data_IF_390405739961
#
_entry.id   IF_390405739961
#
_cell.length_a   1.000
_cell.length_b   1.000
_cell.length_c   1.000
_cell.angle_alpha   90.00
_cell.angle_beta   90.00
_cell.angle_gamma   90.00
#
_symmetry.space_group_name_H-M   'P 1'
#
loop_
_entity.id
_entity.type
_entity.pdbx_description
1 polymer ?
#
# COMPACT_ATOMS: atom_id res chain seq x y z
N UNK A 1 -13.08 7.17 -9.93
CA UNK A 1 -11.97 8.05 -9.14
C UNK A 1 -11.45 6.30 -9.02
N UNK A 2 -10.15 5.86 -9.36
CA UNK A 2 -9.46 4.67 -9.16
C UNK A 2 -9.32 4.73 -7.94
N UNK A 3 -9.31 4.34 -7.19
CA UNK A 3 -9.56 3.48 -6.26
C UNK A 3 -8.73 1.98 -6.23
N UNK A 4 -7.64 1.88 -5.26
CA UNK A 4 -6.22 0.90 -5.42
C UNK A 4 -6.75 0.40 -3.93
N UNK A 5 -6.58 -1.49 -3.97
CA UNK A 5 -6.67 -1.98 -3.15
C UNK A 5 -4.48 -1.79 -2.61
N UNK A 6 -4.47 -1.53 -1.12
CA UNK A 6 -2.76 -1.96 -0.71
C UNK A 6 -3.45 -2.89 0.26
N UNK A 7 -2.06 -4.10 -0.11
CA UNK A 7 -2.13 -4.78 1.33
C UNK A 7 -0.50 -4.44 1.75
N UNK A 8 -0.32 -4.54 3.01
CA UNK A 8 0.48 -3.94 3.57
C UNK A 8 0.60 -5.28 4.48
N UNK A 9 2.27 -5.72 4.87
CA UNK A 9 2.73 -6.42 6.01
C UNK A 9 3.28 -5.51 7.02
N UNK A 10 3.21 -6.21 8.42
CA UNK A 10 2.91 -5.39 9.71
C UNK A 10 3.87 -4.51 9.95
N UNK A 11 4.91 -4.80 9.17
CA UNK A 11 6.20 -3.77 9.11
C UNK A 11 5.83 -2.71 8.09
N UNK A 12 5.29 -2.69 7.18
CA UNK A 12 4.86 -1.73 6.44
C UNK A 12 4.08 -0.78 7.18
N UNK A 13 2.95 -1.40 7.59
CA UNK A 13 1.75 -0.82 8.14
C UNK A 13 2.63 -0.04 9.19
N UNK A 14 3.70 -0.47 10.38
CA UNK A 14 3.67 0.38 10.88
C UNK A 14 4.52 1.60 10.37
N UNK A 15 5.34 1.23 9.45
CA UNK A 15 6.36 2.37 8.91
C UNK A 15 5.35 3.14 8.19
N UNK A 16 4.01 3.14 7.82
CA UNK A 16 3.77 3.77 6.93
C UNK A 16 2.10 4.58 7.43
N UNK A 17 2.10 4.01 8.99
CA UNK A 17 0.93 4.21 9.87
C UNK A 17 0.10 5.30 9.91
N UNK A 18 1.14 6.45 9.65
CA UNK A 18 0.62 8.12 9.98
C UNK A 18 -0.17 8.70 8.52
N UNK A 19 0.02 7.36 6.90
CA UNK A 19 -0.15 7.64 6.01
C UNK A 19 -1.75 6.87 6.22
N UNK A 20 -1.90 5.90 6.51
CA UNK A 20 -2.91 4.57 6.84
C UNK A 20 -4.06 5.36 7.61
N UNK A 21 -3.69 6.55 8.58
CA UNK A 21 -5.08 7.12 9.35
C UNK A 21 -6.03 7.55 8.97
N UNK A 22 -6.95 6.76 8.93
CA UNK A 22 -8.10 7.62 8.18
C UNK A 22 -8.79 6.43 7.33
N UNK A 23 -8.17 5.92 6.84
CA UNK A 23 -8.20 4.86 5.54
C UNK A 23 -9.42 3.51 6.15
N UNK A 24 -9.65 3.22 4.78
CA UNK A 24 -10.88 2.09 5.51
C UNK A 24 -9.73 0.88 4.94
N UNK A 25 -9.58 0.12 6.17
CA UNK A 25 -9.25 -1.45 5.96
C UNK A 25 -10.18 -2.49 6.09
N UNK A 26 -9.79 -3.37 4.71
CA UNK A 26 -11.27 -4.34 5.04
C UNK A 26 -10.53 -5.86 4.57
N UNK A 27 -10.60 -6.82 5.22
CA UNK A 27 -9.67 -7.89 5.09
C UNK A 27 -8.48 -7.79 5.02
N UNK A 28 -7.82 -6.67 5.63
CA UNK A 28 -6.18 -6.41 5.33
C UNK A 28 -5.97 -5.51 4.10
N UNK A 29 -6.98 -5.44 3.28
CA UNK A 29 -6.66 -3.88 2.32
C UNK A 29 -6.95 -2.77 2.54
N UNK A 30 -6.64 -1.83 2.46
CA UNK A 30 -6.67 -0.29 2.54
C UNK A 30 -6.89 0.29 1.18
N UNK A 31 -8.10 0.47 1.34
CA UNK A 31 -8.61 1.32 0.17
C UNK A 31 -8.18 2.71 0.32
N UNK A 32 -7.56 2.74 -0.79
CA UNK A 32 -6.85 4.71 -1.34
C UNK A 32 -6.58 4.56 -2.81
N UNK A 33 -6.48 6.03 -3.26
CA UNK A 33 -6.36 6.42 -4.40
C UNK A 33 -5.06 5.87 -4.80
N UNK A 34 -4.71 6.19 -6.03
CA UNK A 34 -3.49 5.58 -6.45
C UNK A 34 -1.81 6.54 -6.21
N UNK A 35 -2.16 8.48 -5.81
CA UNK A 35 -1.43 8.80 -5.35
C UNK A 35 -0.63 8.58 -4.41
N UNK A 36 -1.72 8.08 -3.63
CA UNK A 36 -1.46 7.71 -1.68
C UNK A 36 -0.21 6.49 -2.19
N UNK A 37 -0.97 5.94 -2.41
CA UNK A 37 -0.13 4.11 -3.13
C UNK A 37 1.35 4.55 -3.37
N UNK A 38 1.90 6.14 -4.10
CA UNK A 38 2.78 6.25 -4.53
C UNK A 38 3.47 6.92 -3.34
N UNK A 39 3.19 7.37 -2.54
CA UNK A 39 3.55 8.25 -1.26
C UNK A 39 3.88 7.55 -0.33
N UNK A 40 3.10 5.99 -0.20
CA UNK A 40 3.44 4.87 0.63
C UNK A 40 5.15 3.89 -0.22
N UNK A 41 4.68 3.67 -1.51
CA UNK A 41 5.89 3.57 -1.93
C UNK A 41 7.30 4.36 -1.73
N UNK A 42 7.01 5.42 -2.02
CA UNK A 42 8.31 6.38 -1.56
C UNK A 42 8.93 6.18 -0.10
N UNK A 43 7.91 6.41 0.82
CA UNK A 43 7.66 6.25 2.20
C UNK A 43 8.48 5.18 2.44
N UNK A 44 8.05 3.81 1.93
CA UNK A 44 8.68 2.82 2.04
C UNK A 44 10.40 2.29 2.29
N UNK A 45 10.87 3.09 0.45
CA UNK A 45 11.87 3.10 -0.07
C UNK A 45 12.66 4.07 0.77
N UNK A 46 12.35 5.21 0.77
CA UNK A 46 13.04 5.99 1.62
C UNK A 46 13.37 5.54 3.05
N UNK A 47 12.55 4.46 3.88
CA UNK A 47 12.70 4.18 5.26
C UNK A 47 13.42 2.63 5.13
N UNK A 48 14.02 2.48 3.78
CA UNK A 48 15.39 1.13 3.22
C UNK A 48 14.09 0.01 3.73
N UNK A 49 12.54 -0.25 3.63
CA UNK A 49 11.80 -1.25 4.09
C UNK A 49 11.92 -2.51 2.98
N UNK A 50 12.61 -3.48 3.45
CA UNK A 50 12.77 -4.74 3.00
C UNK A 50 11.62 -6.03 2.92
N UNK A 51 11.06 -6.04 2.15
CA UNK A 51 9.58 -7.05 2.32
C UNK A 51 8.89 -6.75 0.94
N UNK A 52 7.79 -7.26 0.92
CA UNK A 52 6.74 -7.15 -0.33
C UNK A 52 5.67 -6.37 0.45
N UNK A 53 5.01 -5.85 -0.88
CA UNK A 53 3.39 -5.40 -0.28
C UNK A 53 2.67 -5.79 -1.86
N UNK A 54 1.00 -5.51 -1.61
CA UNK A 54 0.27 -5.84 -3.03
C UNK A 54 -0.49 -4.74 -3.09
N UNK A 55 -0.52 -4.88 -4.20
CA UNK A 55 -1.65 -3.64 -5.47
C UNK A 55 -2.69 -4.43 -5.94
N UNK A 56 -3.62 -3.87 -5.76
CA UNK A 56 -4.72 -3.98 -6.48
C UNK A 56 -5.65 -3.03 -6.95
N UNK A 57 -5.81 -3.38 -8.64
CA UNK A 57 -6.34 -2.58 -9.20
C UNK A 57 -7.85 -2.63 -9.38
N UNK A 58 -8.66 -1.90 -8.56
CA UNK A 58 -10.40 -2.62 -8.83
C UNK A 58 -10.65 -2.49 -10.25
N UNK A 59 -9.55 -0.98 -10.96
CA UNK A 59 -10.20 -0.97 -12.35
C UNK A 59 -10.09 -1.63 -13.45
N UNK A 60 -8.62 -2.40 -13.19
CA UNK A 60 -8.06 -3.22 -14.15
C UNK A 60 -8.24 -4.74 -13.86
N UNK A 61 -8.67 -5.17 -12.94
CA UNK A 61 -8.89 -6.14 -12.30
C UNK A 61 -7.15 -6.88 -11.66
N UNK A 62 -6.57 -6.49 -11.78
CA UNK A 62 -4.74 -6.18 -11.70
C UNK A 62 -4.06 -5.94 -10.08
N UNK A 63 -3.76 -7.15 -9.55
CA UNK A 63 -3.23 -7.29 -8.83
C UNK A 63 -1.70 -7.40 -8.79
N UNK A 64 -0.63 -6.50 -8.31
CA UNK A 64 1.08 -6.49 -8.56
C UNK A 64 1.33 -6.91 -6.97
N UNK A 65 2.25 -7.63 -6.94
CA UNK A 65 2.97 -7.73 -6.08
C UNK A 65 4.60 -6.51 -6.02
N UNK A 66 4.69 -5.83 -5.08
CA UNK A 66 6.18 -4.99 -5.22
C UNK A 66 6.76 -5.68 -4.01
N UNK A 67 8.13 -6.29 -4.70
CA UNK A 67 9.11 -6.85 -3.66
C UNK A 67 10.29 -5.69 -3.34
N UNK A 68 10.61 -5.23 -2.03
CA UNK A 68 11.99 -4.32 -1.60
C UNK A 68 12.59 -4.94 -1.30
N UNK A 69 13.93 -4.61 -1.52
CA UNK A 69 15.42 -5.41 -1.31
C UNK A 69 16.03 -3.92 -1.21
#
# INVERSE_FOLDING_TARGET
MNLIGLQLDDEAQVLVSELLDGLEEQDGWFKMAVRMAAQIDTKLRECQYAGCVKWFSESDFIEKEIVYI
#
